data_IF_426218017311
#
_entry.id   IF_426218017311
#
_cell.length_a   1.000
_cell.length_b   1.000
_cell.length_c   1.000
_cell.angle_alpha   90.00
_cell.angle_beta   90.00
_cell.angle_gamma   90.00
#
_symmetry.space_group_name_H-M   'P 1'
#
loop_
_entity.id
_entity.type
_entity.pdbx_description
1 polymer ?
#
# COMPACT_ATOMS: atom_id res chain seq x y z
N UNK A 1 61.85 -12.12 -3.72
CA UNK A 1 62.61 -11.87 -5.39
C UNK A 1 61.47 -12.15 -6.07
N UNK A 2 61.42 -11.42 -7.18
CA UNK A 2 60.48 -11.01 -8.14
C UNK A 2 59.97 -11.92 -9.16
N UNK A 3 59.27 -12.45 -9.79
CA UNK A 3 58.17 -12.82 -10.61
C UNK A 3 57.42 -11.86 -11.34
N UNK A 4 57.25 -10.93 -10.89
CA UNK A 4 56.30 -9.38 -11.71
C UNK A 4 57.17 -9.16 -12.89
N UNK A 5 57.97 -10.06 -13.23
CA UNK A 5 58.55 -9.49 -14.56
C UNK A 5 58.11 -10.60 -15.96
N UNK A 6 56.77 -10.88 -16.15
CA UNK A 6 56.88 -11.52 -16.97
C UNK A 6 55.36 -11.83 -17.59
N UNK A 7 54.81 -10.59 -16.90
CA UNK A 7 53.14 -10.25 -18.06
C UNK A 7 53.19 -8.86 -18.55
N UNK A 8 54.32 -8.30 -18.21
CA UNK A 8 54.63 -6.82 -18.99
C UNK A 8 54.96 -6.85 -20.83
N UNK A 9 54.74 -7.91 -20.94
CA UNK A 9 55.66 -8.61 -22.23
C UNK A 9 54.36 -8.65 -23.51
N UNK A 10 52.86 -8.01 -22.85
CA UNK A 10 51.86 -8.14 -23.71
C UNK A 10 51.25 -6.83 -24.04
N UNK A 11 52.25 -5.93 -23.52
CA UNK A 11 51.88 -4.35 -24.00
C UNK A 11 52.36 -4.13 -25.24
N UNK A 12 52.66 -5.56 -26.19
CA UNK A 12 53.98 -4.40 -26.50
C UNK A 12 53.62 -5.23 -28.22
N UNK A 13 52.01 -5.33 -28.77
CA UNK A 13 51.83 -5.38 -29.50
C UNK A 13 51.04 -4.15 -30.32
N UNK A 14 51.78 -3.15 -30.94
CA UNK A 14 51.57 -2.00 -31.55
C UNK A 14 52.70 -2.41 -32.45
N UNK A 15 52.01 -1.63 -33.79
CA UNK A 15 53.14 -0.71 -34.68
C UNK A 15 53.57 -2.38 -36.01
N UNK A 16 53.18 -2.10 -36.67
CA UNK A 16 54.13 -2.39 -37.94
C UNK A 16 53.61 -3.74 -38.75
N UNK A 17 52.82 -3.78 -39.63
CA UNK A 17 53.36 -3.73 -40.86
C UNK A 17 51.92 -3.10 -42.09
N UNK A 18 52.40 -2.11 -42.83
CA UNK A 18 52.09 -1.78 -43.76
C UNK A 18 51.47 -2.31 -45.01
N UNK A 19 50.55 -1.32 -45.23
CA UNK A 19 50.37 -0.31 -46.73
C UNK A 19 50.01 -1.29 -47.98
N UNK A 20 48.99 -0.84 -48.24
CA UNK A 20 48.76 -0.72 -49.74
C UNK A 20 47.05 -1.20 -50.50
N UNK A 21 46.82 -0.18 -51.32
CA UNK A 21 45.49 0.29 -52.15
C UNK A 21 44.71 1.26 -51.20
N UNK A 22 45.22 2.43 -51.53
CA UNK A 22 45.31 3.34 -52.76
C UNK A 22 43.92 3.12 -54.44
N UNK A 23 43.80 3.96 -54.36
CA UNK A 23 42.51 4.65 -55.32
C UNK A 23 41.51 5.70 -54.53
N UNK A 24 42.01 7.00 -54.66
CA UNK A 24 41.91 8.27 -56.23
C UNK A 24 40.19 7.88 -56.52
N UNK A 25 39.40 8.81 -56.96
CA UNK A 25 39.53 10.61 -56.76
C UNK A 25 37.69 11.12 -56.64
N UNK A 26 37.86 11.97 -55.92
CA UNK A 26 37.76 13.42 -56.23
C UNK A 26 36.95 14.17 -55.53
N UNK A 27 37.82 15.15 -55.17
CA UNK A 27 36.81 17.03 -54.66
C UNK A 27 35.66 17.30 -55.76
N UNK A 28 34.46 18.20 -54.97
CA UNK A 28 33.92 19.33 -55.31
C UNK A 28 33.22 19.22 -54.38
N UNK A 29 33.37 20.41 -53.80
CA UNK A 29 32.77 21.28 -52.42
C UNK A 29 31.39 21.73 -52.84
N UNK A 30 30.38 21.59 -52.07
CA UNK A 30 28.99 22.41 -51.72
C UNK A 30 28.64 22.35 -50.65
N UNK A 31 28.33 23.76 -49.86
CA UNK A 31 27.75 24.19 -48.77
C UNK A 31 26.34 23.75 -48.42
N UNK A 32 25.72 22.95 -47.53
CA UNK A 32 24.62 23.27 -47.14
C UNK A 32 24.67 22.79 -45.95
N UNK A 33 24.63 23.96 -44.76
CA UNK A 33 24.36 24.11 -43.27
C UNK A 33 23.09 24.02 -42.53
N UNK A 34 22.31 23.13 -43.18
CA UNK A 34 20.83 22.89 -42.57
C UNK A 34 20.78 21.33 -42.11
N UNK A 35 20.86 20.60 -41.09
CA UNK A 35 20.26 19.40 -40.66
C UNK A 35 20.41 19.56 -38.61
N UNK A 36 19.86 20.85 -38.52
CA UNK A 36 19.55 20.32 -37.01
C UNK A 36 17.73 20.65 -37.65
N UNK A 37 17.30 19.64 -36.32
CA UNK A 37 15.83 19.21 -36.22
C UNK A 37 15.79 18.06 -36.70
N UNK A 38 14.77 16.85 -35.95
CA UNK A 38 14.49 16.66 -34.63
C UNK A 38 14.76 15.35 -34.30
N UNK A 39 15.70 15.33 -33.46
CA UNK A 39 15.11 13.92 -32.47
C UNK A 39 14.09 14.72 -31.66
N UNK A 40 12.96 13.88 -32.08
CA UNK A 40 11.54 13.81 -31.04
C UNK A 40 11.88 13.30 -29.47
N UNK A 41 11.97 15.08 -28.70
CA UNK A 41 12.11 14.86 -27.56
C UNK A 41 10.96 13.78 -26.91
N UNK A 42 10.68 12.42 -26.89
CA UNK A 42 9.56 11.96 -25.87
C UNK A 42 9.37 13.13 -24.65
N UNK A 43 8.09 12.95 -25.21
CA UNK A 43 7.39 14.52 -23.67
C UNK A 43 7.82 13.40 -22.75
N UNK A 44 8.61 14.52 -21.46
CA UNK A 44 8.63 13.94 -20.30
C UNK A 44 7.39 13.59 -19.32
N UNK A 45 7.46 12.52 -19.07
CA UNK A 45 6.21 12.26 -18.42
C UNK A 45 6.34 13.05 -17.42
N UNK A 46 4.40 14.11 -17.56
CA UNK A 46 4.00 14.54 -16.57
C UNK A 46 4.36 13.94 -15.26
N UNK A 47 4.70 15.24 -14.33
CA UNK A 47 5.25 15.14 -13.12
C UNK A 47 4.45 14.63 -11.88
N UNK A 48 4.32 13.37 -12.21
CA UNK A 48 3.58 12.73 -11.00
C UNK A 48 3.12 13.56 -9.92
N UNK A 49 1.68 13.37 -9.40
CA UNK A 49 1.21 13.85 -8.35
C UNK A 49 2.06 13.89 -7.11
N UNK A 50 2.44 15.07 -6.70
CA UNK A 50 3.35 14.94 -5.17
C UNK A 50 2.84 14.82 -4.18
N UNK A 51 1.38 14.11 -4.23
CA UNK A 51 0.14 14.68 -3.10
C UNK A 51 -0.22 12.95 -2.83
N UNK A 52 -1.20 12.80 -1.60
CA UNK A 52 -1.46 11.23 -1.28
C UNK A 52 -3.07 12.35 -0.60
N UNK A 53 -3.98 11.93 -1.31
CA UNK A 53 -5.32 12.35 -0.58
C UNK A 53 -5.13 13.82 0.06
N UNK A 54 -4.54 14.70 -0.94
CA UNK A 54 -4.48 16.13 -1.13
C UNK A 54 -3.67 16.57 0.16
N UNK A 55 -2.71 15.44 0.38
CA UNK A 55 -1.18 15.35 1.24
C UNK A 55 0.05 15.56 0.51
N UNK A 56 0.85 16.22 0.76
CA UNK A 56 2.36 16.27 0.67
C UNK A 56 3.07 15.30 -0.02
N UNK A 57 3.76 14.82 -0.47
CA UNK A 57 4.65 13.72 -0.39
C UNK A 57 6.18 14.07 0.22
N UNK A 58 6.67 13.07 0.94
CA UNK A 58 8.16 13.77 1.44
C UNK A 58 8.64 14.38 0.62
N UNK A 59 9.99 14.64 0.23
CA UNK A 59 10.90 15.56 -0.93
C UNK A 59 11.93 14.18 -1.52
N UNK A 60 12.46 13.11 -0.53
CA UNK A 60 13.56 12.16 -0.62
C UNK A 60 11.95 10.58 -0.15
N UNK A 61 11.49 10.21 -0.95
CA UNK A 61 10.74 9.18 -0.88
C UNK A 61 11.70 8.35 -2.11
N UNK A 62 11.22 6.71 -1.75
CA UNK A 62 12.12 5.74 -2.74
C UNK A 62 10.77 5.07 -3.62
N UNK A 63 9.63 4.64 -2.68
CA UNK A 63 8.52 3.86 -3.05
C UNK A 63 7.16 4.56 -2.77
N UNK A 64 6.38 3.99 -3.40
CA UNK A 64 4.64 4.33 -2.88
C UNK A 64 4.00 3.43 -3.37
N UNK A 65 3.27 2.75 -2.44
CA UNK A 65 2.18 1.88 -2.53
C UNK A 65 0.70 2.08 -2.04
N UNK A 66 -0.08 1.69 -3.13
CA UNK A 66 -1.73 1.75 -3.02
C UNK A 66 -1.88 0.30 -2.44
N UNK A 67 -2.18 0.68 -1.23
CA UNK A 67 -2.51 -0.63 -0.41
C UNK A 67 -3.85 -0.64 -0.56
N UNK A 68 -4.71 0.36 -0.54
CA UNK A 68 -6.65 -0.12 -0.59
C UNK A 68 -6.46 1.48 -1.23
N UNK A 69 -8.13 1.72 -1.75
CA UNK A 69 -8.84 2.81 -2.01
C UNK A 69 -8.57 4.00 -0.66
N UNK A 70 -8.41 3.29 0.57
CA UNK A 70 -8.12 4.32 1.54
C UNK A 70 -6.95 4.42 2.33
N UNK A 71 -5.78 3.87 1.91
CA UNK A 71 -4.17 3.52 2.72
C UNK A 71 -3.27 3.64 1.16
N UNK A 72 -2.57 4.83 1.75
CA UNK A 72 -1.34 4.11 1.02
C UNK A 72 0.09 4.21 1.69
N UNK A 73 0.91 3.97 1.53
CA UNK A 73 2.02 3.49 2.23
C UNK A 73 3.41 4.33 1.68
N UNK A 74 3.91 5.02 2.04
CA UNK A 74 5.29 5.54 1.46
C UNK A 74 6.65 5.19 2.39
N UNK A 75 7.29 4.51 1.19
CA UNK A 75 8.54 4.43 1.70
C UNK A 75 9.83 5.54 1.98
N UNK A 76 10.44 5.95 2.55
CA UNK A 76 11.23 6.91 2.28
C UNK A 76 12.57 7.23 3.26
N UNK A 77 13.67 7.34 3.10
CA UNK A 77 14.90 7.37 3.81
C UNK A 77 15.21 8.77 5.20
N UNK A 78 13.74 9.62 4.92
CA UNK A 78 13.84 10.69 6.01
C UNK A 78 13.67 10.03 7.62
N UNK A 79 14.30 10.62 8.26
CA UNK A 79 13.78 10.40 9.66
C UNK A 79 12.75 10.66 10.50
N UNK A 80 12.13 9.96 11.24
CA UNK A 80 10.69 10.39 11.82
C UNK A 80 10.78 12.18 12.29
N UNK A 81 11.96 12.67 12.84
CA UNK A 81 11.79 13.81 13.27
C UNK A 81 12.25 15.05 11.73
N UNK A 82 12.86 14.79 10.84
CA UNK A 82 12.55 15.07 9.14
C UNK A 82 11.29 15.04 8.90
N UNK A 83 10.82 14.10 8.78
CA UNK A 83 9.29 14.19 8.50
C UNK A 83 8.50 14.78 8.98
N UNK A 84 8.53 15.02 11.09
CA UNK A 84 7.82 15.74 11.36
C UNK A 84 7.97 17.24 10.94
N UNK A 85 9.30 17.54 10.78
CA UNK A 85 9.62 19.18 10.99
C UNK A 85 8.92 19.33 9.13
N UNK A 86 8.99 18.36 8.43
CA UNK A 86 8.91 18.82 6.87
C UNK A 86 7.05 18.85 6.39
N UNK A 87 6.29 17.99 7.75
CA UNK A 87 4.43 17.94 7.48
C UNK A 87 4.52 19.58 8.47
N UNK A 88 5.25 19.19 9.58
CA UNK A 88 4.59 20.52 10.44
C UNK A 88 5.01 22.47 9.88
N UNK A 89 5.64 22.09 8.72
CA UNK A 89 5.58 23.08 8.09
C UNK A 89 5.06 23.37 7.38
N UNK A 90 3.77 22.42 6.73
CA UNK A 90 2.93 22.54 5.56
C UNK A 90 1.46 22.16 5.88
N UNK A 91 1.28 21.66 7.27
CA UNK A 91 -0.04 21.14 7.66
C UNK A 91 -0.05 22.09 9.04
N UNK A 92 -0.96 22.87 8.97
CA UNK A 92 -1.33 23.79 9.99
C UNK A 92 -2.43 23.18 10.92
N UNK A 93 -3.56 22.76 10.67
CA UNK A 93 -4.23 21.89 11.07
C UNK A 93 -4.67 20.66 11.44
N UNK A 94 -3.29 20.45 11.73
CA UNK A 94 -2.66 19.20 12.01
C UNK A 94 -2.41 18.82 13.70
N UNK A 95 -2.41 18.17 14.57
CA UNK A 95 -1.94 17.77 15.84
C UNK A 95 -1.35 16.41 15.77
N UNK A 96 0.22 16.80 16.08
CA UNK A 96 1.22 15.54 15.92
C UNK A 96 1.67 14.46 17.70
N UNK A 97 1.19 13.89 17.43
CA UNK A 97 1.65 12.87 18.80
C UNK A 97 2.45 11.83 18.95
N UNK A 98 3.39 11.89 19.32
CA UNK A 98 4.49 11.19 19.96
C UNK A 98 4.47 9.61 20.26
N UNK A 99 4.32 8.82 20.06
CA UNK A 99 4.43 7.50 20.56
C UNK A 99 5.50 6.40 20.17
N UNK A 100 6.31 6.41 21.40
CA UNK A 100 7.34 5.36 21.10
C UNK A 100 8.08 4.75 20.19
N UNK A 101 8.55 5.96 19.33
CA UNK A 101 9.26 5.41 17.74
C UNK A 101 8.11 5.40 16.41
N UNK A 102 7.05 6.39 16.93
CA UNK A 102 5.88 6.36 15.97
C UNK A 102 5.60 7.83 16.99
N UNK A 103 5.22 8.25 14.98
CA UNK A 103 4.40 10.03 15.32
C UNK A 103 2.96 10.01 14.21
N UNK A 104 2.09 10.15 14.95
CA UNK A 104 0.70 9.98 14.34
C UNK A 104 0.55 11.89 13.94
N UNK A 105 -0.17 11.83 12.88
CA UNK A 105 -0.42 13.16 12.49
C UNK A 105 -1.90 13.11 12.20
N UNK A 106 -2.67 13.73 13.13
CA UNK A 106 -4.08 13.50 13.29
C UNK A 106 -4.87 15.01 12.87
N UNK A 107 -5.94 15.49 11.97
CA UNK A 107 -5.94 16.36 11.54
C UNK A 107 -7.10 16.56 12.61
N UNK A 108 -7.14 18.15 12.74
CA UNK A 108 -7.59 18.89 13.62
C UNK A 108 -9.30 19.37 12.82
N UNK A 109 -9.25 19.31 11.51
CA UNK A 109 -10.94 19.14 10.61
C UNK A 109 -11.47 17.75 10.56
N UNK A 110 -12.77 17.98 10.63
CA UNK A 110 -13.47 16.90 10.53
C UNK A 110 -13.39 16.44 9.10
N UNK A 111 -13.12 14.97 8.26
CA UNK A 111 -12.71 14.83 6.86
C UNK A 111 -11.51 15.03 6.10
N UNK A 112 -10.30 15.42 7.20
CA UNK A 112 -8.77 15.19 6.68
C UNK A 112 -8.46 14.42 6.69
N UNK A 113 -7.90 13.73 5.52
CA UNK A 113 -6.70 12.62 5.72
C UNK A 113 -5.53 12.97 7.24
N UNK A 114 -5.08 11.43 7.93
CA UNK A 114 -3.81 11.36 8.31
C UNK A 114 -2.93 10.61 7.98
N UNK A 115 -2.06 10.74 8.92
CA UNK A 115 -0.64 10.31 8.89
C UNK A 115 -0.10 9.51 9.78
N UNK A 116 0.49 8.56 9.75
CA UNK A 116 1.37 7.83 10.53
C UNK A 116 2.83 7.52 10.41
N UNK A 117 4.10 7.82 10.94
CA UNK A 117 5.41 8.26 10.83
C UNK A 117 6.03 6.75 11.82
N UNK A 118 6.70 5.94 11.22
CA UNK A 118 6.90 4.55 12.19
C UNK A 118 8.24 4.16 11.19
N UNK A 119 8.99 3.18 11.92
CA UNK A 119 10.01 2.55 11.21
C UNK A 119 9.57 1.05 11.62
N UNK A 120 9.91 0.20 10.65
CA UNK A 120 9.31 -1.35 10.35
C UNK A 120 10.86 -2.16 11.11
N UNK A 121 10.38 -3.08 11.70
CA UNK A 121 11.61 -3.45 12.95
C UNK A 121 11.60 -4.89 11.64
N UNK A 122 13.00 -5.28 11.69
CA UNK A 122 13.68 -6.40 10.88
C UNK A 122 13.71 -5.95 9.50
N UNK A 123 13.45 -5.01 8.96
CA UNK A 123 14.15 -4.32 7.15
C UNK A 123 14.55 -3.58 7.74
N UNK A 124 15.55 -3.59 7.93
CA UNK A 124 16.91 -2.74 8.17
C UNK A 124 16.28 -1.09 8.63
N UNK A 125 15.56 -1.17 9.36
CA UNK A 125 14.87 0.23 10.11
C UNK A 125 14.67 1.05 8.72
N UNK A 126 13.76 0.54 8.11
CA UNK A 126 13.48 1.08 6.84
C UNK A 126 12.07 2.07 7.29
N UNK A 127 12.03 3.32 7.15
CA UNK A 127 11.18 4.25 7.68
C UNK A 127 10.15 4.29 6.90
N UNK A 128 8.47 4.84 7.17
CA UNK A 128 7.50 4.42 6.74
C UNK A 128 6.77 5.89 6.87
N UNK A 129 5.88 6.21 5.99
CA UNK A 129 4.84 6.92 6.01
C UNK A 129 2.95 6.15 5.91
N UNK A 130 2.22 5.98 6.63
CA UNK A 130 1.14 5.60 5.84
C UNK A 130 0.36 6.68 5.95
N UNK A 131 -0.40 7.00 5.09
CA UNK A 131 -1.48 8.11 4.30
C UNK A 131 -3.07 6.94 4.72
N UNK A 132 -3.77 7.81 5.19
CA UNK A 132 -5.36 7.06 5.61
C UNK A 132 -6.02 8.12 4.95
N UNK A 133 -7.02 7.79 3.94
CA UNK A 133 -7.56 8.79 3.79
C UNK A 133 -8.73 9.43 4.69
N UNK A 134 -9.31 10.38 4.56
CA UNK A 134 -10.22 11.07 5.58
C UNK A 134 -11.60 9.55 5.64
N UNK A 135 -11.96 9.61 6.89
CA UNK A 135 -12.97 8.73 6.81
C UNK A 135 -14.80 9.13 6.80
N UNK A 136 -14.62 8.79 5.71
CA UNK A 136 -16.09 9.05 5.05
C UNK A 136 -17.25 8.73 5.95
N UNK A 137 -17.50 9.51 6.85
CA UNK A 137 -18.68 9.36 7.84
C UNK A 137 -19.68 8.49 8.22
N UNK A 138 -20.78 8.37 6.63
CA UNK A 138 -21.30 8.15 6.11
C UNK A 138 -21.42 6.32 6.19
N UNK A 139 -19.67 6.43 5.79
CA UNK A 139 -19.33 4.60 5.73
C UNK A 139 -18.45 4.40 7.14
N UNK A 140 -18.26 5.06 8.02
CA UNK A 140 -18.19 4.92 9.24
C UNK A 140 -19.33 4.78 9.95
N UNK A 141 -20.69 5.51 10.00
CA UNK A 141 -21.77 5.41 10.87
C UNK A 141 -22.27 4.18 9.99
N UNK A 142 -22.36 3.68 8.80
CA UNK A 142 -23.13 2.50 8.08
C UNK A 142 -22.15 1.02 8.53
N UNK A 143 -21.10 1.35 9.02
CA UNK A 143 -20.22 -0.07 9.59
C UNK A 143 -20.35 0.01 10.78
N UNK A 144 -20.94 1.26 11.68
CA UNK A 144 -21.44 1.27 13.13
C UNK A 144 -22.48 0.23 13.28
N UNK A 145 -23.21 0.95 12.50
CA UNK A 145 -24.62 0.29 12.31
C UNK A 145 -24.37 -1.51 12.11
N UNK A 146 -23.60 -1.97 10.98
CA UNK A 146 -23.08 -3.04 10.77
C UNK A 146 -22.59 -3.94 11.99
N UNK A 147 -21.72 -3.30 13.10
CA UNK A 147 -21.17 -4.03 14.13
C UNK A 147 -21.78 -5.08 15.07
N UNK A 148 -21.02 -5.97 15.69
CA UNK A 148 -21.97 -7.41 16.37
C UNK A 148 -22.89 -6.32 17.57
N UNK A 149 -21.81 -5.20 17.69
CA UNK A 149 -22.43 -4.38 19.33
C UNK A 149 -23.83 -4.03 18.76
N UNK A 150 -23.85 -3.22 17.67
CA UNK A 150 -25.35 -2.69 16.59
C UNK A 150 -26.04 -3.86 16.85
N UNK A 151 -25.87 -5.14 16.08
CA UNK A 151 -26.82 -6.33 16.06
C UNK A 151 -27.00 -6.70 17.76
N UNK A 152 -26.74 -6.81 18.17
CA UNK A 152 -26.42 -7.20 19.55
C UNK A 152 -27.89 -5.90 20.79
N UNK A 153 -27.91 -5.05 20.13
CA UNK A 153 -28.76 -4.17 20.77
C UNK A 153 -29.99 -4.73 20.68
N UNK A 154 -30.61 -5.52 19.82
CA UNK A 154 -31.40 -5.89 19.09
C UNK A 154 -31.86 -7.39 19.46
N UNK A 155 -30.91 -7.86 19.70
CA UNK A 155 -30.81 -9.27 19.77
C UNK A 155 -30.17 -9.96 21.12
N UNK A 156 -30.62 -10.29 22.03
CA UNK A 156 -30.61 -10.61 23.82
C UNK A 156 -29.11 -11.76 23.77
N UNK A 157 -29.38 -12.95 22.91
CA UNK A 157 -28.96 -13.68 22.84
C UNK A 157 -27.14 -13.21 22.33
N UNK A 158 -27.10 -12.82 21.33
CA UNK A 158 -25.77 -12.07 21.24
C UNK A 158 -25.64 -11.02 21.95
N UNK A 159 -25.83 -10.12 22.65
CA UNK A 159 -25.74 -9.53 23.44
C UNK A 159 -24.83 -10.04 24.79
N UNK A 160 -25.39 -11.44 25.25
CA UNK A 160 -25.39 -11.99 26.10
C UNK A 160 -23.62 -12.78 25.68
N UNK A 161 -23.86 -13.49 24.97
CA UNK A 161 -22.33 -13.89 24.32
C UNK A 161 -21.70 -12.87 23.92
N UNK A 162 -21.41 -11.83 23.57
CA UNK A 162 -20.52 -10.31 23.43
C UNK A 162 -20.54 -9.93 24.93
N UNK A 163 -21.14 -10.11 25.94
CA UNK A 163 -20.43 -9.79 27.16
C UNK A 163 -19.55 -10.59 27.68
N UNK A 164 -20.61 -11.92 27.58
CA UNK A 164 -19.28 -12.91 28.28
C UNK A 164 -18.25 -13.22 27.53
N UNK A 165 -18.08 -12.73 26.17
CA UNK A 165 -16.73 -12.85 25.95
C UNK A 165 -15.60 -12.10 25.93
N UNK A 166 -16.40 -10.47 26.47
CA UNK A 166 -15.67 -9.31 27.17
C UNK A 166 -15.06 -9.51 28.63
N UNK A 167 -15.66 -10.05 29.48
CA UNK A 167 -15.72 -10.37 30.42
C UNK A 167 -14.73 -12.26 30.24
N UNK A 168 -14.51 -12.78 29.82
CA UNK A 168 -13.89 -14.42 29.41
C UNK A 168 -13.55 -14.12 28.32
N UNK A 169 -11.99 -13.46 27.77
CA UNK A 169 -10.96 -13.00 26.83
C UNK A 169 -10.32 -14.64 26.74
N UNK A 170 -10.99 -15.07 25.57
CA UNK A 170 -10.58 -16.97 25.30
C UNK A 170 -8.82 -17.17 25.26
N UNK A 171 -7.76 -17.37 26.23
CA UNK A 171 -6.78 -17.58 25.65
C UNK A 171 -6.26 -18.49 25.11
N UNK A 172 -6.96 -19.70 24.08
CA UNK A 172 -6.64 -20.53 23.23
C UNK A 172 -6.43 -20.32 22.22
N UNK A 173 -5.63 -20.34 21.32
CA UNK A 173 -5.86 -20.09 19.89
C UNK A 173 -6.24 -21.47 19.17
N UNK A 174 -7.99 -21.07 18.82
CA UNK A 174 -8.27 -22.05 18.44
C UNK A 174 -10.26 -22.31 18.54
N UNK A 175 -10.35 -21.68 19.82
CA UNK A 175 -11.84 -22.13 20.72
C UNK A 175 -12.63 -21.04 19.44
N UNK A 176 -13.36 -21.27 19.13
CA UNK A 176 -14.88 -20.65 18.22
C UNK A 176 -15.25 -19.06 19.37
N UNK A 177 -15.31 -18.38 18.62
CA UNK A 177 -15.62 -16.94 19.78
C UNK A 177 -16.88 -17.06 19.65
N UNK A 178 -17.62 -17.17 21.32
CA UNK A 178 -18.96 -17.66 21.71
C UNK A 178 -20.15 -16.81 21.14
N UNK A 179 -19.87 -15.47 20.68
CA UNK A 179 -20.82 -14.62 19.80
C UNK A 179 -21.39 -15.32 18.31
N UNK A 180 -20.13 -16.35 17.68
CA UNK A 180 -20.59 -17.01 16.59
C UNK A 180 -21.90 -17.85 16.50
N UNK A 181 -21.64 -18.35 18.20
CA UNK A 181 -22.49 -19.67 18.53
C UNK A 181 -24.16 -18.48 18.02
N UNK A 182 -24.08 -17.55 18.75
CA UNK A 182 -25.34 -16.64 18.71
C UNK A 182 -26.27 -16.58 17.28
N UNK A 183 -24.70 -16.44 16.64
CA UNK A 183 -25.63 -15.70 14.90
C UNK A 183 -25.89 -16.68 14.57
N UNK A 184 -25.03 -18.42 14.66
CA UNK A 184 -25.45 -19.23 13.66
C UNK A 184 -26.90 -19.75 13.43
N UNK A 185 -26.86 -19.54 11.61
CA UNK A 185 -28.34 -19.81 11.05
C UNK A 185 -29.30 -18.51 10.97
N UNK A 186 -28.51 -17.82 11.54
CA UNK A 186 -29.14 -16.36 11.13
C UNK A 186 -28.63 -15.77 9.38
N UNK A 187 -29.34 -14.90 8.43
CA UNK A 187 -28.97 -15.01 7.31
C UNK A 187 -27.88 -13.63 7.83
N UNK A 188 -26.54 -13.59 6.58
CA UNK A 188 -25.80 -12.29 6.99
C UNK A 188 -26.65 -11.08 6.07
N UNK A 189 -26.53 -10.35 7.29
CA UNK A 189 -27.00 -9.10 6.70
C UNK A 189 -25.85 -7.62 6.55
N UNK A 190 -24.84 -8.25 6.92
CA UNK A 190 -23.56 -7.48 6.43
C UNK A 190 -23.69 -6.77 4.59
N UNK A 191 -23.34 -5.51 5.26
CA UNK A 191 -22.88 -4.67 3.55
C UNK A 191 -21.77 -4.24 3.41
N UNK A 192 -21.18 -3.34 2.29
CA UNK A 192 -20.13 -2.93 1.41
C UNK A 192 -20.63 -1.62 2.48
N UNK A 193 -19.38 -0.75 1.89
CA UNK A 193 -19.24 0.34 1.89
C UNK A 193 -20.14 1.63 1.13
N UNK A 194 -20.55 0.78 -0.53
CA UNK A 194 -21.70 1.47 -1.16
C UNK A 194 -22.78 0.55 -1.21
N UNK A 195 -23.19 -0.13 -0.10
CA UNK A 195 -24.25 -0.80 0.74
C UNK A 195 -24.73 -2.16 -0.28
N UNK A 196 -24.45 -2.60 -0.92
CA UNK A 196 -24.88 -3.74 -1.57
C UNK A 196 -24.31 -4.97 -0.22
N UNK A 197 -25.15 -6.00 -0.13
CA UNK A 197 -24.91 -6.99 0.27
C UNK A 197 -23.38 -7.50 0.33
N UNK A 198 -22.65 -7.64 1.48
CA UNK A 198 -21.38 -8.63 1.07
C UNK A 198 -21.00 -9.74 0.94
N UNK A 199 -21.93 -10.82 1.77
CA UNK A 199 -22.48 -11.86 1.38
C UNK A 199 -23.75 -13.02 1.08
N UNK A 200 -24.53 -12.32 -0.19
CA UNK A 200 -25.73 -12.66 -1.00
C UNK A 200 -25.83 -13.92 -0.55
N UNK A 201 -26.99 -13.90 0.16
CA UNK A 201 -27.49 -15.41 0.73
C UNK A 201 -26.62 -16.13 1.96
N UNK A 202 -25.48 -15.84 2.52
CA UNK A 202 -24.99 -16.34 3.06
C UNK A 202 -25.63 -16.79 4.41
N UNK A 203 -25.56 -17.60 5.52
CA UNK A 203 -26.00 -17.77 6.61
C UNK A 203 -25.10 -17.94 7.41
N UNK A 204 -25.19 -17.35 8.90
CA UNK A 204 -23.93 -17.74 9.61
C UNK A 204 -23.88 -19.09 10.02
N UNK A 205 -22.24 -19.63 9.59
CA UNK A 205 -22.30 -21.07 10.59
C UNK A 205 -22.49 -22.19 9.02
N UNK A 206 -22.78 -21.76 8.27
CA UNK A 206 -22.97 -22.54 7.10
C UNK A 206 -22.26 -22.40 5.71
N UNK A 207 -21.55 -23.53 5.22
CA UNK A 207 -20.79 -23.56 4.23
C UNK A 207 -21.51 -22.46 3.12
N UNK A 208 -20.68 -21.66 3.14
CA UNK A 208 -20.73 -20.51 1.48
C UNK A 208 -19.70 -20.26 1.01
N UNK A 209 -20.38 -19.75 -0.43
CA UNK A 209 -18.90 -19.56 -1.81
C UNK A 209 -19.86 -18.72 -2.39
N UNK A 210 -19.33 -17.88 -2.18
CA UNK A 210 -20.19 -16.38 -2.91
C UNK A 210 -20.65 -16.72 -4.37
N UNK A 211 -20.77 -15.82 -5.00
CA UNK A 211 -21.90 -15.96 -6.04
C UNK A 211 -21.14 -14.86 -7.29
N UNK A 212 -20.59 -15.25 -8.14
CA UNK A 212 -20.32 -14.29 -9.55
C UNK A 212 -20.43 -13.20 -9.50
N UNK A 213 -19.48 -12.15 -9.24
CA UNK A 213 -19.83 -10.77 -9.11
C UNK A 213 -20.39 -10.10 -7.80
N UNK A 214 -20.54 -11.29 -6.96
CA UNK A 214 -20.88 -10.54 -5.28
C UNK A 214 -19.31 -9.75 -4.63
N UNK A 215 -19.48 -9.35 -3.61
CA UNK A 215 -18.29 -8.63 -3.26
C UNK A 215 -16.78 -9.28 -2.57
N UNK A 216 -17.62 -10.74 -2.14
CA UNK A 216 -16.60 -11.65 -1.99
C UNK A 216 -15.57 -12.48 -2.76
N UNK A 217 -16.76 -12.91 -3.69
CA UNK A 217 -15.80 -13.20 -5.38
C UNK A 217 -15.15 -12.70 -5.80
N UNK A 218 -14.10 -13.20 -5.23
CA UNK A 218 -12.38 -13.05 -6.09
C UNK A 218 -11.50 -13.68 -5.69
N UNK A 219 -10.04 -13.77 -6.36
CA UNK A 219 -9.19 -14.91 -5.76
C UNK A 219 -8.56 -14.67 -4.33
N UNK A 220 -8.75 -13.70 -3.95
CA UNK A 220 -8.37 -13.65 -2.23
C UNK A 220 -8.70 -14.39 -1.02
N UNK A 221 -10.33 -14.57 -1.64
CA UNK A 221 -11.25 -15.24 -0.86
C UNK A 221 -11.09 -16.35 -0.99
N UNK A 222 -10.61 -16.88 -2.37
CA UNK A 222 -10.85 -18.59 -2.75
C UNK A 222 -10.37 -19.42 -1.84
N UNK A 223 -9.56 -19.52 -1.00
CA UNK A 223 -9.48 -20.63 0.54
C UNK A 223 -10.41 -20.36 1.43
N UNK A 224 -11.40 -19.34 1.16
CA UNK A 224 -11.99 -19.58 2.41
C UNK A 224 -13.76 -20.54 1.63
N UNK A 225 -13.95 -20.76 0.01
CA UNK A 225 -15.13 -21.08 -0.69
C UNK A 225 -15.56 -22.46 0.21
N UNK A 226 -16.66 -22.43 0.45
CA UNK A 226 -17.10 -23.53 1.15
C UNK A 226 -16.85 -23.62 2.59
N UNK A 227 -16.21 -23.14 3.38
CA UNK A 227 -15.66 -22.88 4.58
C UNK A 227 -17.32 -22.21 5.41
N UNK A 228 -17.64 -22.44 6.74
CA UNK A 228 -18.57 -22.05 7.36
C UNK A 228 -18.50 -20.57 7.24
N UNK A 229 -19.67 -19.55 7.13
CA UNK A 229 -19.46 -18.41 6.69
C UNK A 229 -18.65 -17.66 8.85
N UNK A 230 -18.26 -16.80 8.99
CA UNK A 230 -17.75 -16.38 10.08
C UNK A 230 -16.74 -17.30 10.18
N UNK A 231 -16.19 -18.39 9.77
CA UNK A 231 -15.27 -18.59 10.25
C UNK A 231 -14.06 -19.01 9.02
N UNK A 232 -14.31 -18.09 7.98
CA UNK A 232 -13.71 -17.65 6.94
C UNK A 232 -12.17 -16.59 7.80
N UNK A 233 -11.07 -17.00 6.66
CA UNK A 233 -10.05 -16.08 7.26
C UNK A 233 -9.67 -14.81 6.52
N UNK A 234 -9.37 -13.98 6.79
CA UNK A 234 -9.48 -12.75 6.55
C UNK A 234 -8.04 -12.02 6.02
N UNK A 235 -7.58 -11.87 4.66
CA UNK A 235 -6.18 -11.55 4.53
C UNK A 235 -5.82 -10.37 4.19
#
# INVERSE_FOLDING_TARGET
>A
MPTHLRHLLIALGILLVAASCRGEEAQAPGDDPERKEQRAREPEPAPEPREVFGLPLPPDYSDRLEISETMVTVHTRMTVEELSAFFRSRLVDYEYVEMSGRVRVLPLRPHSPSLEFYMIAGRHGQRVIDYHAAPDLAAREAARAQSLEAIAEKDEDLARALEYARENPTPNRGERAPWLSAMRGKPVELRTASGELLAPGAVWGEPYTPPPGSPLYGEQNRENFGRPFGDWRMH
#
